data_IF_344940611069
#
_entry.id   IF_344940611069
#
_cell.length_a   1.000
_cell.length_b   1.000
_cell.length_c   1.000
_cell.angle_alpha   90.00
_cell.angle_beta   90.00
_cell.angle_gamma   90.00
#
_symmetry.space_group_name_H-M   'P 1'
#
loop_
_entity.id
_entity.type
_entity.pdbx_description
1 polymer ?
#
# COMPACT_ATOMS: atom_id res chain seq x y z
N UNK A 1 17.70 -9.72 15.82
CA UNK A 1 16.77 -10.18 15.03
C UNK A 1 16.05 -8.77 13.66
N UNK A 2 16.17 -7.96 14.65
CA UNK A 2 16.26 -6.54 13.97
C UNK A 2 17.39 -6.39 12.39
N UNK A 3 18.44 -6.65 12.78
CA UNK A 3 19.41 -6.44 11.67
C UNK A 3 19.11 -7.70 10.83
N UNK A 4 18.07 -8.37 11.46
CA UNK A 4 17.84 -9.97 10.02
C UNK A 4 16.95 -9.03 8.95
N UNK A 5 15.80 -8.31 9.80
CA UNK A 5 15.00 -7.96 8.58
C UNK A 5 15.03 -6.91 7.09
N UNK A 6 16.13 -6.27 7.71
CA UNK A 6 17.13 -5.44 6.29
C UNK A 6 17.25 -6.65 5.23
N UNK A 7 17.65 -7.51 5.69
CA UNK A 7 18.09 -9.04 4.73
C UNK A 7 17.03 -9.61 4.26
N UNK A 8 16.04 -9.46 4.90
CA UNK A 8 14.63 -10.54 4.20
C UNK A 8 13.94 -9.86 3.09
N UNK A 9 14.08 -10.90 2.15
CA UNK A 9 12.74 -10.79 0.47
C UNK A 9 11.50 -9.85 1.22
N UNK A 10 11.25 -8.84 0.70
CA UNK A 10 9.55 -8.66 0.93
C UNK A 10 8.28 -8.27 0.13
N UNK A 11 7.30 -7.93 0.19
CA UNK A 11 6.24 -8.24 -0.56
C UNK A 11 5.42 -6.71 0.20
N UNK A 12 5.41 -5.82 -0.77
CA UNK A 12 4.46 -4.98 -0.67
C UNK A 12 3.19 -4.76 -1.45
N UNK A 13 2.08 -4.48 -0.89
CA UNK A 13 0.42 -4.44 -1.74
C UNK A 13 -0.52 -3.35 -1.63
N UNK A 14 0.53 -2.76 -0.33
CA UNK A 14 -0.62 -1.32 -0.40
C UNK A 14 0.60 -0.01 0.23
N UNK A 15 1.04 0.83 -0.86
CA UNK A 15 1.89 1.42 -0.82
C UNK A 15 1.20 3.03 -1.51
N UNK A 16 0.72 4.02 -1.53
CA UNK A 16 0.80 5.12 -2.41
C UNK A 16 1.71 5.77 -2.58
N UNK A 17 2.01 5.77 -4.19
CA UNK A 17 3.19 6.82 -4.84
C UNK A 17 3.01 8.19 -4.12
N UNK A 18 2.15 8.77 -4.19
CA UNK A 18 1.28 10.56 -4.00
C UNK A 18 1.61 10.18 -2.20
N UNK A 19 1.56 9.32 -1.47
CA UNK A 19 2.12 9.95 0.08
C UNK A 19 3.32 8.58 -0.05
N UNK A 20 4.23 8.49 -1.11
CA UNK A 20 5.84 8.03 -0.91
C UNK A 20 6.52 8.74 -1.85
N UNK A 21 6.72 9.94 -1.69
CA UNK A 21 7.57 10.95 -1.80
C UNK A 21 8.96 10.94 -1.15
N UNK A 22 9.86 11.15 -1.23
CA UNK A 22 11.04 11.69 -0.74
C UNK A 22 10.92 13.29 -0.20
N UNK A 23 11.11 13.43 1.29
CA UNK A 23 11.02 14.89 1.85
C UNK A 23 11.55 16.03 0.74
N UNK A 24 13.05 15.29 0.17
CA UNK A 24 13.97 16.90 -0.63
C UNK A 24 13.43 16.64 -2.25
N UNK A 25 12.86 15.51 -2.81
CA UNK A 25 12.02 15.92 -3.82
C UNK A 25 11.03 17.01 -3.96
N UNK A 26 9.92 16.68 -2.66
CA UNK A 26 8.99 17.32 -2.89
C UNK A 26 9.26 18.83 -2.21
N UNK A 27 10.41 19.70 -1.83
CA UNK A 27 11.20 20.53 -2.26
C UNK A 27 11.20 21.65 -3.05
N UNK A 28 12.25 20.12 -4.41
CA UNK A 28 12.70 20.69 -5.37
C UNK A 28 11.70 21.03 -6.38
N UNK A 29 10.68 20.02 -6.48
CA UNK A 29 9.41 20.03 -7.40
C UNK A 29 8.64 21.36 -7.08
N UNK A 30 8.46 21.50 -5.44
CA UNK A 30 7.76 22.63 -5.22
C UNK A 30 7.76 23.71 -5.44
N UNK A 31 9.76 23.88 -5.45
CA UNK A 31 10.36 25.01 -5.84
C UNK A 31 9.91 25.81 -7.20
N UNK A 32 10.35 24.36 -8.09
CA UNK A 32 10.18 24.36 -9.31
C UNK A 32 8.33 24.78 -10.12
N UNK A 33 7.61 23.81 -9.10
CA UNK A 33 5.80 24.61 -9.28
C UNK A 33 5.77 26.10 -8.85
N UNK A 34 6.52 26.67 -8.35
CA UNK A 34 6.04 27.83 -7.18
C UNK A 34 5.03 27.65 -5.86
N UNK A 35 4.99 26.27 -5.43
CA UNK A 35 4.02 25.96 -4.38
C UNK A 35 4.69 26.09 -3.29
N UNK A 36 4.07 26.90 -1.96
CA UNK A 36 4.30 27.33 -0.45
C UNK A 36 5.03 25.94 -0.25
N UNK A 37 5.21 25.53 0.92
CA UNK A 37 5.61 24.95 0.95
C UNK A 37 6.06 25.55 3.15
N UNK A 38 5.53 24.38 3.95
CA UNK A 38 5.68 24.98 5.73
C UNK A 38 7.29 25.17 5.93
N UNK A 39 8.46 24.46 5.48
CA UNK A 39 9.79 24.60 5.47
C UNK A 39 10.20 24.19 4.02
N UNK A 40 11.50 24.38 3.61
CA UNK A 40 12.51 24.50 2.57
C UNK A 40 13.16 23.03 2.99
N UNK A 41 13.69 23.40 4.35
CA UNK A 41 14.66 21.83 5.27
C UNK A 41 13.87 20.64 4.51
N UNK A 42 14.55 19.58 3.83
CA UNK A 42 13.58 18.32 3.56
C UNK A 42 13.80 17.50 4.79
N UNK A 43 14.63 17.50 5.97
CA UNK A 43 14.27 16.66 7.41
C UNK A 43 13.67 17.40 8.08
N UNK A 44 13.15 18.63 8.58
CA UNK A 44 11.97 19.45 8.54
C UNK A 44 10.48 19.15 8.26
N UNK A 45 10.66 19.38 6.82
CA UNK A 45 9.74 18.95 6.09
C UNK A 45 8.87 17.76 6.17
N UNK A 46 10.00 16.26 6.42
CA UNK A 46 9.39 15.09 6.45
C UNK A 46 8.74 14.92 8.42
N UNK A 47 9.46 15.52 8.73
CA UNK A 47 9.16 15.43 10.26
C UNK A 47 7.56 16.11 10.22
N UNK A 48 7.28 17.30 9.34
CA UNK A 48 6.25 18.06 9.84
C UNK A 48 5.09 16.99 9.41
N UNK A 49 5.19 16.25 7.78
CA UNK A 49 4.26 15.35 7.41
C UNK A 49 3.99 14.56 8.56
N UNK A 50 4.70 13.51 9.39
CA UNK A 50 4.90 13.05 10.33
C UNK A 50 3.69 13.30 11.63
N UNK A 51 4.56 14.80 12.02
CA UNK A 51 3.66 15.40 12.69
C UNK A 51 1.92 15.79 12.32
N UNK A 52 1.78 16.01 11.12
CA UNK A 52 0.58 16.53 10.96
C UNK A 52 -0.13 15.23 10.37
N UNK A 53 -0.05 14.15 9.96
CA UNK A 53 -0.39 12.83 10.13
C UNK A 53 -0.81 12.14 11.13
N UNK A 54 -0.32 12.29 12.18
CA UNK A 54 -0.43 11.77 13.30
C UNK A 54 -1.41 12.49 14.27
N UNK A 55 -2.89 12.51 13.34
CA UNK A 55 -3.89 13.68 13.96
C UNK A 55 -4.93 12.35 14.56
N UNK A 56 -5.04 11.37 14.17
CA UNK A 56 -5.78 10.65 15.46
C UNK A 56 -7.55 10.73 14.31
N UNK A 57 -6.88 11.22 13.06
CA UNK A 57 -8.27 11.08 11.70
C UNK A 57 -7.75 10.72 10.83
N UNK A 58 -8.34 10.24 10.35
CA UNK A 58 -8.01 10.51 8.64
C UNK A 58 -8.46 11.31 7.40
N UNK A 59 -9.67 12.28 8.10
CA UNK A 59 -9.72 13.37 7.44
C UNK A 59 -8.61 14.57 7.80
N UNK A 60 -7.86 14.97 8.70
CA UNK A 60 -6.29 15.70 8.97
C UNK A 60 -5.71 14.83 8.59
N UNK A 61 -5.55 13.70 8.24
CA UNK A 61 -3.92 12.74 7.53
C UNK A 61 -4.07 13.43 6.32
N UNK A 62 -5.26 13.13 5.82
CA UNK A 62 -5.53 13.30 4.19
C UNK A 62 -5.15 14.99 3.56
N UNK A 63 -5.46 16.10 4.28
CA UNK A 63 -4.91 17.04 4.27
C UNK A 63 -3.39 17.27 4.11
N UNK A 64 -2.47 16.68 4.48
CA UNK A 64 -1.01 16.63 3.76
C UNK A 64 -0.74 16.17 2.57
N UNK A 65 -1.60 15.71 1.70
CA UNK A 65 -1.79 15.27 0.53
C UNK A 65 -1.67 16.57 -0.31
N UNK A 66 -2.31 17.69 -0.03
CA UNK A 66 -2.25 18.75 -0.60
C UNK A 66 -0.84 19.44 -1.30
N UNK A 67 0.49 18.96 -0.31
CA UNK A 67 1.18 19.81 -0.86
C UNK A 67 2.14 18.43 -1.98
N UNK A 68 2.29 16.86 -1.41
CA UNK A 68 2.38 16.41 -2.57
C UNK A 68 1.58 15.97 -3.78
N UNK A 69 0.27 16.59 -3.95
CA UNK A 69 -0.24 16.28 -5.37
C UNK A 69 -0.07 17.79 -6.08
N UNK A 70 -0.02 18.77 -5.18
CA UNK A 70 0.62 19.84 -5.71
C UNK A 70 1.78 20.17 -6.94
N UNK A 71 2.76 19.07 -6.28
CA UNK A 71 4.01 18.68 -6.79
C UNK A 71 3.89 17.74 -8.20
N UNK A 72 2.94 16.66 -8.17
CA UNK A 72 2.91 15.43 -9.15
C UNK A 72 2.12 16.24 -9.98
N UNK A 73 2.10 17.41 -10.86
CA UNK A 73 1.14 17.96 -11.77
C UNK A 73 2.39 18.06 -13.36
N UNK A 74 2.66 17.27 -13.45
CA UNK A 74 3.88 17.09 -14.53
C UNK A 74 4.47 15.88 -14.47
N UNK A 75 4.36 15.46 -16.15
CA UNK A 75 4.55 14.12 -16.60
C UNK A 75 6.30 13.68 -15.82
N UNK A 76 7.29 14.86 -16.15
CA UNK A 76 8.28 14.25 -15.38
C UNK A 76 8.58 14.75 -13.89
N UNK A 77 7.63 15.27 -13.05
CA UNK A 77 7.60 15.38 -11.61
C UNK A 77 6.88 13.33 -11.50
N UNK A 78 5.93 12.97 -11.69
CA UNK A 78 5.33 12.30 -12.14
C UNK A 78 6.23 10.50 -12.16
N UNK A 79 7.02 11.27 -13.42
CA UNK A 79 8.11 9.98 -13.75
C UNK A 79 9.29 9.96 -12.89
N UNK A 80 10.02 10.77 -12.27
CA UNK A 80 11.11 10.98 -11.34
C UNK A 80 10.55 10.38 -10.06
N UNK A 81 9.21 10.54 -9.03
CA UNK A 81 8.73 10.01 -8.48
C UNK A 81 8.18 8.31 -8.19
N UNK A 82 7.88 8.12 -9.63
CA UNK A 82 7.69 7.03 -9.56
C UNK A 82 8.78 6.17 -9.64
N UNK A 83 10.29 6.27 -9.75
CA UNK A 83 11.39 5.71 -10.43
C UNK A 83 11.99 6.33 -8.87
N UNK A 84 12.12 6.78 -7.90
CA UNK A 84 12.78 6.97 -6.79
C UNK A 84 12.31 6.02 -5.39
N UNK A 85 10.37 5.69 -6.19
CA UNK A 85 9.62 5.00 -5.08
C UNK A 85 10.28 3.69 -5.17
N UNK A 86 10.64 3.21 -6.87
CA UNK A 86 11.26 1.26 -7.32
C UNK A 86 12.74 1.58 -6.39
N UNK A 87 13.65 2.58 -6.26
CA UNK A 87 14.44 2.63 -6.00
C UNK A 87 14.76 2.42 -4.48
N UNK A 88 13.85 3.11 -3.75
CA UNK A 88 13.88 3.20 -2.33
C UNK A 88 12.88 1.87 -1.98
N UNK A 89 12.26 1.70 -2.37
CA UNK A 89 11.82 -0.37 -2.06
C UNK A 89 12.60 -1.21 -2.26
N UNK A 90 13.25 -1.25 -3.59
CA UNK A 90 14.86 -2.37 -3.90
C UNK A 90 15.75 -1.99 -2.52
N UNK A 91 15.80 -0.70 -1.91
CA UNK A 91 17.23 -0.49 -1.25
C UNK A 91 16.45 -0.68 0.22
N UNK A 92 15.12 -0.93 0.53
CA UNK A 92 14.52 -1.80 1.45
C UNK A 92 14.30 -3.44 1.59
N UNK A 93 14.76 -3.87 0.49
CA UNK A 93 14.63 -5.27 -0.02
C UNK A 93 13.31 -5.96 -0.27
N UNK A 94 12.57 -5.35 -0.78
CA UNK A 94 11.60 -5.04 -1.21
C UNK A 94 11.57 -5.68 -3.19
N UNK A 95 10.82 -7.12 -3.00
CA UNK A 95 10.89 -7.71 -4.65
C UNK A 95 10.11 -7.69 -5.40
N UNK A 96 9.03 -7.63 -4.83
CA UNK A 96 7.39 -7.32 -5.56
C UNK A 96 6.72 -5.69 -4.81
N UNK A 97 6.35 -4.81 -5.78
CA UNK A 97 5.65 -3.73 -5.01
C UNK A 97 4.38 -3.84 -5.89
N UNK A 98 2.83 -3.34 -5.32
CA UNK A 98 1.89 -2.70 -5.60
C UNK A 98 1.48 -1.22 -5.49
N UNK A 99 2.26 -0.53 -6.29
CA UNK A 99 2.01 0.94 -5.89
C UNK A 99 0.45 1.39 -6.56
N UNK A 100 0.08 1.94 -5.74
CA UNK A 100 -1.42 2.51 -6.25
C UNK A 100 -1.37 3.98 -5.97
N UNK A 101 -2.20 4.95 -6.41
CA UNK A 101 -2.36 6.10 -7.23
C UNK A 101 -3.53 6.85 -7.82
N UNK A 102 -4.18 8.01 -7.51
CA UNK A 102 -5.33 8.25 -8.16
C UNK A 102 -5.18 8.89 -9.14
N UNK A 103 -5.11 8.60 -10.73
CA UNK A 103 -4.28 9.57 -11.46
C UNK A 103 -5.32 10.75 -12.08
N UNK A 104 -5.92 10.87 -11.55
CA UNK A 104 -7.09 11.83 -11.61
C UNK A 104 -7.01 13.15 -10.72
N UNK A 105 -6.29 12.71 -9.86
CA UNK A 105 -5.48 14.13 -8.70
C UNK A 105 -4.50 14.77 -9.50
N UNK A 106 -3.89 14.45 -10.91
CA UNK A 106 -2.43 14.38 -11.75
C UNK A 106 -2.99 15.22 -13.02
N UNK A 107 -3.99 16.04 -12.84
CA UNK A 107 -4.62 16.81 -14.14
C UNK A 107 -5.05 18.29 -13.76
N UNK A 108 -4.43 19.03 -13.08
CA UNK A 108 -4.38 20.00 -12.76
C UNK A 108 -3.58 21.40 -13.52
N UNK A 109 -2.09 20.52 -13.98
CA UNK A 109 -1.38 20.87 -14.64
C UNK A 109 -1.87 20.69 -16.36
N UNK A 110 -3.24 20.14 -16.44
CA UNK A 110 -3.08 19.82 -17.82
C UNK A 110 -3.18 18.53 -18.61
N UNK A 111 -2.56 17.41 -17.60
CA UNK A 111 -2.46 15.84 -18.09
C UNK A 111 -4.14 15.93 -17.98
N UNK A 112 -4.06 14.49 -19.55
CA UNK A 112 -4.74 13.46 -19.35
C UNK A 112 -4.28 12.36 -18.83
N UNK A 113 -5.86 11.46 -18.24
CA UNK A 113 -5.07 10.25 -17.53
C UNK A 113 -4.15 9.42 -18.05
N UNK A 114 -4.28 9.28 -19.33
CA UNK A 114 -3.06 8.25 -19.63
C UNK A 114 -1.79 9.09 -20.24
N UNK A 115 -1.54 10.10 -19.96
CA UNK A 115 -0.67 10.80 -19.76
C UNK A 115 -0.12 10.47 -18.21
N UNK A 116 -0.86 11.12 -17.22
CA UNK A 116 0.00 10.55 -16.01
C UNK A 116 0.15 9.11 -16.04
N UNK A 117 -0.61 8.34 -16.18
CA UNK A 117 -0.13 6.48 -16.07
C UNK A 117 0.97 6.41 -16.54
N UNK A 118 1.30 6.82 -18.17
CA UNK A 118 2.42 6.17 -18.98
C UNK A 118 3.52 6.77 -18.50
N UNK A 119 3.66 8.34 -17.79
CA UNK A 119 4.83 8.89 -17.03
C UNK A 119 5.30 7.93 -15.84
N UNK A 120 4.00 7.89 -14.70
CA UNK A 120 4.52 7.24 -13.87
C UNK A 120 5.41 5.09 -14.18
N UNK A 121 4.40 4.59 -15.04
CA UNK A 121 4.89 3.70 -15.79
C UNK A 121 6.23 3.19 -16.19
N UNK A 122 6.37 4.48 -16.87
CA UNK A 122 8.10 5.03 -17.58
C UNK A 122 9.14 4.88 -16.13
N UNK A 123 8.55 5.36 -15.35
CA UNK A 123 9.76 5.73 -13.99
C UNK A 123 9.65 4.67 -13.68
N UNK A 124 8.84 3.69 -13.36
CA UNK A 124 8.76 2.19 -12.76
C UNK A 124 9.92 1.48 -13.25
N UNK A 125 9.45 1.53 -14.76
CA UNK A 125 10.81 0.26 -15.64
C UNK A 125 11.89 0.80 -15.54
N UNK A 126 12.35 2.45 -15.34
CA UNK A 126 13.74 2.87 -15.19
C UNK A 126 14.27 2.46 -14.03
N UNK A 127 13.69 2.42 -12.87
CA UNK A 127 13.44 2.38 -11.53
C UNK A 127 13.91 1.12 -11.22
N UNK A 128 13.12 -0.24 -11.99
CA UNK A 128 13.28 -1.13 -11.78
C UNK A 128 14.80 -1.77 -12.83
N UNK A 129 15.31 -0.91 -13.95
CA UNK A 129 16.26 -0.98 -14.43
C UNK A 129 17.54 -0.52 -13.82
N UNK A 130 17.55 0.51 -12.98
CA UNK A 130 18.73 0.85 -12.40
C UNK A 130 18.69 0.10 -11.10
N UNK A 131 17.82 -0.79 -10.30
CA UNK A 131 17.98 -1.49 -9.54
C UNK A 131 18.73 -2.72 -9.45
N UNK A 132 17.94 -3.34 -10.80
CA UNK A 132 18.95 -4.82 -11.31
C UNK A 132 20.58 -3.89 -11.60
N UNK A 133 20.67 -2.90 -12.28
CA UNK A 133 22.06 -2.32 -12.39
C UNK A 133 22.97 -2.77 -11.06
N UNK A 134 22.45 -2.16 -9.64
CA UNK A 134 22.74 -2.19 -8.49
C UNK A 134 22.98 -3.40 -8.21
N UNK A 135 22.30 -4.81 -8.86
CA UNK A 135 22.32 -5.91 -8.21
C UNK A 135 20.88 -6.39 -7.23
N UNK A 136 20.19 -5.31 -7.56
CA UNK A 136 18.89 -5.66 -6.63
C UNK A 136 17.67 -6.09 -7.35
N UNK A 137 17.00 -6.70 -7.49
CA UNK A 137 15.46 -7.84 -8.07
C UNK A 137 14.54 -6.43 -7.31
N UNK A 138 13.83 -6.02 -8.21
CA UNK A 138 12.18 -5.84 -7.85
C UNK A 138 11.53 -5.81 -9.14
N UNK A 139 9.92 -5.81 -8.69
CA UNK A 139 9.31 -5.47 -9.86
C UNK A 139 7.75 -5.00 -9.07
N UNK A 140 7.65 -3.68 -9.56
CA UNK A 140 6.56 -2.84 -9.82
C UNK A 140 5.37 -3.02 -10.88
N UNK A 141 4.07 -3.31 -9.65
CA UNK A 141 3.41 -2.58 -10.93
C UNK A 141 2.11 -1.84 -10.20
N UNK A 142 1.21 -1.16 -10.86
CA UNK A 142 0.23 -0.10 -10.54
C UNK A 142 -1.13 -0.63 -10.63
N UNK A 143 -1.55 -0.50 -9.28
CA UNK A 143 -3.15 -0.21 -8.99
C UNK A 143 -3.65 1.14 -9.15
N UNK A 144 -5.20 1.43 -10.00
CA UNK A 144 -5.59 2.65 -10.16
C UNK A 144 -6.38 2.94 -8.65
N UNK A 145 -6.81 4.21 -8.27
CA UNK A 145 -7.52 4.86 -7.08
C UNK A 145 -8.29 5.26 -7.39
N UNK A 146 -9.46 5.07 -7.19
CA UNK A 146 -10.67 6.39 -7.80
C UNK A 146 -11.08 7.09 -6.27
N UNK A 147 -10.88 8.01 -6.11
CA UNK A 147 -11.12 8.71 -4.98
C UNK A 147 -12.47 9.02 -4.92
N UNK A 148 -12.99 8.47 -3.80
CA UNK A 148 -14.36 8.15 -3.02
C UNK A 148 -15.11 9.30 -2.88
N UNK A 149 -14.77 10.78 -3.06
CA UNK A 149 -14.94 12.04 -2.82
C UNK A 149 -15.66 12.59 -4.51
N UNK A 150 -14.64 12.02 -5.11
CA UNK A 150 -14.57 12.89 -7.01
C UNK A 150 -15.36 12.24 -7.50
N UNK A 151 -16.41 11.20 -7.53
CA UNK A 151 -17.52 10.96 -8.35
C UNK A 151 -16.66 10.11 -9.86
N UNK A 152 -15.73 9.88 -9.93
CA UNK A 152 -15.03 9.35 -11.58
C UNK A 152 -14.52 8.46 -11.68
N UNK A 153 -15.01 7.51 -10.75
CA UNK A 153 -14.84 5.60 -10.77
C UNK A 153 -14.93 4.97 -12.01
N UNK A 154 -16.01 5.57 -12.87
CA UNK A 154 -15.82 4.81 -14.07
C UNK A 154 -15.00 5.45 -14.71
N UNK A 155 -14.42 6.88 -14.79
CA UNK A 155 -12.90 6.94 -15.81
C UNK A 155 -12.37 6.07 -15.67
N UNK A 156 -11.61 6.19 -14.31
CA UNK A 156 -10.66 5.49 -13.43
C UNK A 156 -10.56 3.73 -13.40
N UNK A 157 -11.75 3.65 -13.58
CA UNK A 157 -12.10 2.08 -13.86
C UNK A 157 -12.02 1.71 -15.19
N UNK A 158 -12.56 2.60 -16.04
CA UNK A 158 -12.09 1.92 -17.24
C UNK A 158 -10.73 2.01 -17.94
N UNK A 159 -10.11 3.51 -17.25
CA UNK A 159 -8.31 3.36 -17.77
C UNK A 159 -7.63 2.06 -17.59
N UNK A 160 -7.84 1.94 -15.86
CA UNK A 160 -7.32 0.46 -15.37
C UNK A 160 -8.05 -0.75 -16.38
N UNK A 161 -8.83 -0.79 -16.57
CA UNK A 161 -9.13 -1.89 -17.82
C UNK A 161 -8.28 -1.78 -19.18
N UNK A 162 -8.27 -0.84 -19.72
CA UNK A 162 -7.15 -0.27 -20.59
C UNK A 162 -5.96 -0.90 -20.53
N UNK A 163 -5.34 -0.56 -19.49
CA UNK A 163 -3.65 -0.69 -18.97
C UNK A 163 -3.59 -2.12 -18.24
N UNK A 164 -4.50 -3.34 -18.13
CA UNK A 164 -4.38 -4.39 -17.40
C UNK A 164 -3.20 -5.33 -18.04
N UNK A 165 -2.99 -5.12 -19.21
CA UNK A 165 -1.52 -6.10 -19.55
C UNK A 165 -0.56 -5.33 -20.13
N UNK A 166 -0.60 -3.97 -19.23
CA UNK A 166 0.57 -2.62 -19.65
C UNK A 166 1.14 -2.26 -18.45
N UNK A 167 1.26 -3.47 -17.33
CA UNK A 167 1.47 -2.55 -15.65
C UNK A 167 0.36 -2.65 -14.86
N UNK A 168 -0.57 -2.12 -14.91
CA UNK A 168 -1.76 -1.89 -13.95
C UNK A 168 -2.11 -3.55 -14.15
N UNK A 169 -2.15 -4.07 -12.44
CA UNK A 169 -2.80 -5.22 -12.17
C UNK A 169 -4.43 -4.92 -11.42
N UNK A 170 -4.42 -3.88 -11.27
CA UNK A 170 -6.05 -4.01 -10.53
C UNK A 170 -6.24 -2.92 -10.14
N UNK A 171 -7.55 -2.39 -9.28
CA UNK A 171 -8.08 -1.51 -9.25
C UNK A 171 -8.30 -0.79 -7.54
N UNK A 172 -8.43 0.18 -7.19
CA UNK A 172 -8.54 0.21 -5.34
C UNK A 172 -9.14 1.57 -5.20
N UNK A 173 -9.83 2.40 -4.57
CA UNK A 173 -10.96 3.04 -4.01
C UNK A 173 -9.92 3.76 -2.53
N UNK A 174 -10.17 4.91 -2.90
CA UNK A 174 -9.36 5.64 -1.62
C UNK A 174 -9.92 7.18 -1.33
N UNK A 175 -9.47 7.51 -0.51
CA UNK A 175 -9.96 8.85 0.37
C UNK A 175 -10.97 8.81 1.72
N UNK A 176 -11.52 9.51 1.76
CA UNK A 176 -12.47 9.68 3.15
C UNK A 176 -13.40 8.48 2.95
N UNK A 177 -13.44 7.33 3.90
CA UNK A 177 -14.28 6.40 3.88
C UNK A 177 -15.61 6.78 4.68
N UNK A 178 -15.66 7.59 5.88
CA UNK A 178 -17.02 7.66 6.16
C UNK A 178 -17.87 8.06 5.24
N UNK A 179 -19.11 8.29 5.02
CA UNK A 179 -19.97 8.95 4.24
C UNK A 179 -20.28 8.45 2.44
N UNK A 180 -18.83 7.88 2.25
CA UNK A 180 -18.33 7.48 0.75
C UNK A 180 -17.99 6.04 0.13
N UNK A 181 -19.68 5.37 0.77
CA UNK A 181 -19.45 3.72 0.70
C UNK A 181 -19.16 3.45 -0.50
N UNK A 182 -18.35 2.64 -0.49
CA UNK A 182 -17.94 1.90 -2.34
C UNK A 182 -19.68 1.26 -3.30
N UNK A 183 -20.68 1.25 -2.97
CA UNK A 183 -21.75 1.14 -2.87
C UNK A 183 -22.16 2.28 -3.92
N UNK A 184 -21.39 3.28 -3.73
CA UNK A 184 -21.59 4.57 -4.79
C UNK A 184 -20.65 4.28 -6.56
N UNK A 185 -19.69 3.53 -6.36
CA UNK A 185 -19.13 3.34 -7.93
C UNK A 185 -19.72 2.24 -7.77
N UNK A 186 -20.78 1.58 -7.56
CA UNK A 186 -21.18 0.36 -8.04
C UNK A 186 -21.32 0.00 -9.82
N UNK A 187 -21.22 0.95 -10.95
CA UNK A 187 -21.38 0.86 -12.18
C UNK A 187 -19.84 0.47 -12.48
N UNK A 188 -18.25 1.40 -11.85
CA UNK A 188 -17.37 0.94 -11.99
C UNK A 188 -16.58 -0.76 -11.34
N UNK A 189 -17.43 -0.94 -10.25
CA UNK A 189 -17.41 -2.69 -9.59
C UNK A 189 -17.81 -3.30 -10.53
N UNK A 190 -18.81 -2.98 -11.42
CA UNK A 190 -19.77 -3.98 -12.46
C UNK A 190 -18.02 -4.16 -13.64
N UNK A 191 -18.11 -2.66 -14.17
CA UNK A 191 -17.52 -2.98 -15.05
C UNK A 191 -16.16 -3.76 -15.07
N UNK A 192 -15.63 -3.35 -13.50
CA UNK A 192 -14.13 -4.24 -13.43
C UNK A 192 -14.10 -5.85 -12.82
N UNK A 193 -15.19 -5.73 -12.63
CA UNK A 193 -15.48 -7.55 -12.59
C UNK A 193 -15.71 -8.26 -13.92
N UNK A 194 -16.46 -7.43 -14.82
CA UNK A 194 -17.21 -8.09 -15.82
C UNK A 194 -15.49 -7.98 -17.02
N UNK A 195 -14.83 -7.03 -16.83
CA UNK A 195 -13.43 -7.18 -17.03
C UNK A 195 -12.56 -7.72 -16.80
N UNK A 196 -12.65 -8.77 -15.94
CA UNK A 196 -11.60 -9.73 -14.80
C UNK A 196 -10.77 -8.75 -14.56
N UNK A 197 -10.69 -7.57 -13.80
CA UNK A 197 -9.58 -6.94 -13.22
C UNK A 197 -10.00 -7.02 -11.85
N UNK A 198 -9.11 -7.81 -10.90
CA UNK A 198 -9.23 -7.76 -9.70
C UNK A 198 -9.23 -6.47 -8.95
N UNK A 199 -10.11 -6.07 -7.64
CA UNK A 199 -10.07 -4.78 -6.81
C UNK A 199 -9.46 -5.38 -5.72
N UNK A 200 -8.68 -4.30 -5.00
CA UNK A 200 -8.71 -4.01 -3.56
C UNK A 200 -9.57 -2.77 -3.07
N UNK A 201 -10.38 -2.69 -1.91
CA UNK A 201 -10.66 -1.84 -1.70
C UNK A 201 -10.71 -1.08 0.09
N UNK A 202 -10.24 0.15 0.28
CA UNK A 202 -9.76 0.65 1.53
C UNK A 202 -11.16 0.54 2.00
N UNK A 203 -11.42 -0.47 3.60
CA UNK A 203 -12.33 -0.26 4.23
C UNK A 203 -11.81 -0.73 5.63
N UNK A 204 -12.89 -0.47 6.50
CA UNK A 204 -12.77 -0.40 8.23
C UNK A 204 -11.54 -0.05 8.57
N UNK A 205 -11.16 1.33 8.14
CA UNK A 205 -9.98 2.06 8.47
C UNK A 205 -10.22 3.00 9.69
N UNK A 206 -11.41 3.85 8.91
CA UNK A 206 -11.97 4.92 9.96
C UNK A 206 -13.26 4.53 9.92
N UNK A 207 -13.97 3.80 8.95
CA UNK A 207 -15.44 3.34 9.23
C UNK A 207 -15.57 1.71 10.06
N UNK A 208 -16.56 1.16 10.53
CA UNK A 208 -16.49 -0.02 11.32
C UNK A 208 -16.71 -1.21 10.22
N UNK A 209 -17.47 -2.27 10.85
CA UNK A 209 -17.53 -3.06 10.09
C UNK A 209 -18.56 -3.33 8.62
N UNK A 210 -19.65 -2.60 9.04
CA UNK A 210 -20.68 -2.14 7.47
C UNK A 210 -19.83 -1.98 5.85
N UNK A 211 -18.33 -1.16 6.41
CA UNK A 211 -18.16 -0.70 5.30
C UNK A 211 -16.83 -1.79 4.56
N UNK A 212 -16.61 -2.78 5.54
CA UNK A 212 -15.82 -4.25 5.18
C UNK A 212 -17.07 -4.93 4.44
N UNK A 213 -18.46 -5.07 4.86
CA UNK A 213 -19.15 -5.76 4.58
C UNK A 213 -19.82 -4.78 3.06
N UNK A 214 -19.79 -4.31 3.17
CA UNK A 214 -19.90 -3.35 1.75
C UNK A 214 -18.83 -3.84 0.52
N UNK A 215 -17.57 -3.60 1.14
CA UNK A 215 -16.19 -3.88 0.54
C UNK A 215 -16.52 -5.33 -0.10
N UNK A 216 -16.86 -5.94 0.56
CA UNK A 216 -16.93 -7.47 0.38
C UNK A 216 -18.13 -7.87 -0.57
N UNK A 217 -19.08 -7.42 -0.50
CA UNK A 217 -20.50 -7.32 -1.31
C UNK A 217 -20.22 -6.82 -2.77
N UNK A 218 -19.14 -5.88 -2.66
CA UNK A 218 -19.11 -5.07 -4.56
C UNK A 218 -17.40 -6.00 -5.14
N UNK A 219 -17.40 -7.01 -4.63
CA UNK A 219 -16.42 -7.91 -5.04
C UNK A 219 -14.67 -7.78 -4.61
N UNK A 220 -14.22 -7.14 -3.87
CA UNK A 220 -12.64 -7.15 -2.97
C UNK A 220 -12.05 -8.27 -2.81
N UNK A 221 -10.99 -8.26 -3.35
CA UNK A 221 -10.40 -9.04 -3.77
C UNK A 221 -9.12 -9.25 -2.48
N UNK A 222 -8.86 -8.28 -1.79
CA UNK A 222 -8.31 -7.93 -0.74
C UNK A 222 -8.80 -6.51 0.32
N UNK A 223 -8.74 -6.33 0.43
CA UNK A 223 -9.24 -5.07 2.12
C UNK A 223 -8.13 -4.00 2.46
N UNK A 224 -7.88 -2.85 2.19
CA UNK A 224 -6.96 -1.98 2.42
C UNK A 224 -7.42 -1.64 3.75
N UNK A 225 -6.02 -1.84 4.07
CA UNK A 225 -6.49 -1.93 5.93
C UNK A 225 -7.23 -3.21 6.40
N UNK A 226 -8.56 -2.93 6.88
CA UNK A 226 -9.80 -4.21 6.59
C UNK A 226 -9.28 -4.47 8.70
N UNK A 227 -8.62 -3.16 9.01
CA UNK A 227 -8.30 -3.13 10.69
C UNK A 227 -9.18 -4.02 11.72
N UNK A 228 -10.40 -2.89 11.37
CA UNK A 228 -11.64 -3.27 12.16
C UNK A 228 -12.64 -4.41 11.88
N UNK A 229 -12.15 -4.89 11.17
CA UNK A 229 -12.80 -6.64 11.18
C UNK A 229 -12.11 -7.25 12.84
N UNK A 230 -11.17 -6.65 13.43
CA UNK A 230 -11.20 -7.05 14.53
C UNK A 230 -12.44 -6.96 15.87
N UNK A 231 -13.78 -5.94 15.28
CA UNK A 231 -14.45 -5.56 16.07
C UNK A 231 -15.53 -6.51 15.92
N UNK A 232 -15.10 -7.43 14.77
CA UNK A 232 -15.92 -8.99 14.67
C UNK A 232 -15.30 -10.08 15.31
N UNK A 233 -14.32 -9.50 16.19
CA UNK A 233 -14.03 -10.90 17.32
C UNK A 233 -14.25 -10.58 18.65
N UNK A 234 -14.68 -11.83 19.07
CA UNK A 234 -15.37 -11.28 20.77
C UNK A 234 -13.78 -11.42 21.34
N UNK A 235 -13.84 -11.22 22.40
CA UNK A 235 -12.22 -11.22 23.23
C UNK A 235 -11.62 -13.00 23.34
N UNK A 236 -12.67 -13.94 23.77
CA UNK A 236 -12.67 -15.29 23.91
C UNK A 236 -11.92 -15.65 22.18
N UNK A 237 -12.06 -15.04 21.15
CA UNK A 237 -11.39 -15.02 19.45
C UNK A 237 -12.87 -16.30 19.02
N UNK A 238 -13.98 -15.71 19.18
CA UNK A 238 -15.47 -16.37 18.35
C UNK A 238 -15.48 -15.25 17.16
N UNK A 239 -15.46 -15.87 16.14
CA UNK A 239 -15.52 -14.88 15.00
C UNK A 239 -16.90 -14.38 14.75
N UNK A 240 -17.26 -13.15 14.85
CA UNK A 240 -18.49 -12.86 13.73
C UNK A 240 -18.52 -13.69 12.54
N UNK A 241 -20.26 -13.55 12.00
CA UNK A 241 -20.06 -13.59 10.41
C UNK A 241 -19.46 -13.40 9.25
N UNK A 242 -18.90 -11.73 9.55
CA UNK A 242 -18.17 -11.28 8.77
C UNK A 242 -16.71 -11.60 8.44
N UNK A 243 -16.18 -12.01 10.23
CA UNK A 243 -14.95 -12.38 10.59
C UNK A 243 -14.37 -13.81 9.86
N UNK A 244 -16.06 -14.46 9.86
CA UNK A 244 -15.70 -15.98 9.14
C UNK A 244 -15.78 -15.75 8.00
N UNK A 245 -16.63 -14.93 6.90
CA UNK A 245 -16.58 -14.96 5.61
C UNK A 245 -15.07 -14.18 5.13
N UNK A 246 -14.71 -12.80 5.64
CA UNK A 246 -13.05 -12.47 5.35
C UNK A 246 -12.28 -13.75 5.39
N UNK A 247 -11.58 -14.37 6.67
CA UNK A 247 -11.12 -15.78 7.01
C UNK A 247 -11.69 -16.91 6.27
N UNK A 248 -12.35 -17.08 5.55
CA UNK A 248 -12.31 -18.54 5.23
C UNK A 248 -12.09 -18.64 3.93
N UNK A 249 -12.23 -17.26 3.14
CA UNK A 249 -12.66 -17.12 2.00
C UNK A 249 -10.61 -16.59 1.57
N UNK A 250 -10.23 -16.27 2.69
CA UNK A 250 -8.82 -16.06 2.65
C UNK A 250 -8.88 -14.11 2.03
N UNK A 251 -9.54 -13.61 2.42
CA UNK A 251 -9.73 -12.24 1.55
C UNK A 251 -8.36 -11.66 2.67
N UNK A 252 -7.16 -10.88 1.78
CA UNK A 252 -6.22 -10.62 2.57
C UNK A 252 -6.40 -8.95 3.14
N UNK A 253 -6.18 -9.24 4.39
CA UNK A 253 -5.96 -7.44 5.38
C UNK A 253 -5.09 -6.81 4.91
N UNK A 254 -4.83 -5.31 4.40
CA UNK A 254 -3.86 -5.10 4.13
C UNK A 254 -3.44 -4.38 4.74
N UNK A 255 -3.07 -4.37 5.90
CA UNK A 255 -2.60 -4.28 7.36
C UNK A 255 -1.18 -2.85 7.47
N UNK A 256 -1.58 -1.46 7.58
CA UNK A 256 -0.80 -0.77 8.30
C UNK A 256 -0.12 -0.53 9.14
N UNK A 257 0.65 -1.30 10.26
CA UNK A 257 0.70 -0.34 11.44
C UNK A 257 0.81 1.08 11.93
N UNK A 258 2.03 1.95 11.33
CA UNK A 258 2.47 3.43 11.94
C UNK A 258 0.88 3.94 10.99
N UNK A 259 0.60 3.64 9.99
CA UNK A 259 -0.57 4.22 9.24
C UNK A 259 -2.11 3.90 10.27
N UNK A 260 -2.17 3.20 10.74
CA UNK A 260 -3.74 2.51 11.81
C UNK A 260 -3.02 3.25 13.11
N UNK A 261 -1.95 3.57 13.80
CA UNK A 261 -1.65 4.10 14.34
C UNK A 261 -1.98 5.79 14.41
N UNK A 262 -1.07 6.36 13.18
CA UNK A 262 -1.78 7.69 12.98
C UNK A 262 -3.43 8.16 12.77
N UNK A 263 -4.27 7.23 12.44
CA UNK A 263 -5.18 7.33 12.20
C UNK A 263 -6.42 7.00 13.37
N UNK A 264 -5.66 6.51 14.39
CA UNK A 264 -6.54 6.10 15.48
C UNK A 264 -6.92 4.65 15.73
N UNK A 265 -7.22 3.76 14.62
CA UNK A 265 -7.34 2.22 14.61
C UNK A 265 -6.95 1.63 15.84
N UNK A 266 -5.40 1.90 16.71
CA UNK A 266 -4.88 1.67 17.06
C UNK A 266 -4.16 2.04 18.25
N UNK A 267 -3.95 2.32 19.19
CA UNK A 267 -3.22 2.99 20.22
C UNK A 267 -1.26 3.15 20.28
N UNK A 268 -0.82 1.62 19.67
CA UNK A 268 0.74 1.12 19.69
C UNK A 268 0.70 -0.19 19.28
N UNK A 269 2.01 -0.67 18.31
CA UNK A 269 1.68 -1.28 17.54
C UNK A 269 1.61 -2.43 18.20
N UNK A 270 2.42 -2.44 19.58
CA UNK A 270 2.12 -4.19 20.36
C UNK A 270 0.38 -4.21 20.85
N UNK A 271 -0.39 -2.74 20.70
CA UNK A 271 -1.51 -3.03 20.96
C UNK A 271 -2.48 -3.39 19.80
N UNK A 272 -1.96 -3.29 18.84
CA UNK A 272 -2.19 -3.96 16.83
C UNK A 272 -3.12 -4.90 16.98
N UNK A 273 -3.99 -4.57 15.78
CA UNK A 273 -4.89 -6.04 16.08
C UNK A 273 -4.18 -7.27 15.14
N UNK A 274 -3.15 -6.65 14.35
CA UNK A 274 -2.51 -7.68 13.32
C UNK A 274 -2.19 -9.01 13.51
N UNK A 275 -1.63 -9.01 14.83
CA UNK A 275 -0.65 -10.39 15.65
C UNK A 275 -1.51 -11.02 16.50
N UNK A 276 -3.05 -10.60 16.61
CA UNK A 276 -4.59 -11.32 17.03
C UNK A 276 -5.09 -11.94 15.29
N UNK A 277 -5.28 -11.38 14.32
CA UNK A 277 -5.69 -11.59 13.57
C UNK A 277 -5.25 -12.42 13.00
N UNK A 278 -3.33 -12.28 12.63
CA UNK A 278 -2.40 -13.32 12.25
C UNK A 278 -3.06 -15.04 12.98
N UNK A 279 -2.83 -14.67 14.50
CA UNK A 279 -3.18 -15.94 15.37
C UNK A 279 -4.16 -16.89 15.20
N UNK A 280 -5.07 -15.87 14.31
CA UNK A 280 -6.65 -16.47 13.83
C UNK A 280 -6.73 -16.88 12.92
N UNK A 281 -5.83 -16.64 12.19
CA UNK A 281 -5.52 -17.42 10.98
C UNK A 281 -5.86 -16.67 9.36
N UNK A 282 -6.09 -15.51 10.03
CA UNK A 282 -6.74 -14.39 8.47
C UNK A 282 -5.08 -14.46 7.71
N UNK A 283 -5.69 -14.04 6.57
CA UNK A 283 -4.66 -14.25 5.91
C UNK A 283 -4.02 -12.34 5.57
N UNK A 284 -3.33 -12.20 6.69
CA UNK A 284 -2.48 -11.19 7.15
C UNK A 284 -1.23 -10.51 6.19
N UNK A 285 -1.46 -9.14 5.64
CA UNK A 285 -0.15 -8.74 4.86
C UNK A 285 0.53 -7.49 6.01
N UNK A 286 1.62 -7.03 5.59
CA UNK A 286 1.92 -6.03 6.35
C UNK A 286 2.28 -4.74 5.20
N UNK A 287 1.76 -3.67 5.15
CA UNK A 287 2.00 -2.31 4.31
C UNK A 287 2.28 -1.04 4.87
N UNK A 288 3.36 -0.24 3.87
CA UNK A 288 3.57 0.94 4.24
C UNK A 288 2.40 1.79 4.35
N UNK A 289 1.42 2.11 3.49
CA UNK A 289 0.23 2.99 3.45
C UNK A 289 0.93 4.37 2.57
N UNK A 290 1.56 5.64 3.37
CA UNK A 290 1.97 6.60 3.24
C UNK A 290 3.36 6.55 3.25
N UNK A 291 4.78 5.85 3.00
CA UNK A 291 5.93 6.38 3.35
C UNK A 291 6.65 7.44 3.84
N UNK A 292 5.93 8.88 3.39
CA UNK A 292 5.93 10.07 3.54
C UNK A 292 5.35 10.60 4.94
N UNK A 293 4.08 10.41 4.80
CA UNK A 293 3.26 10.93 5.92
C UNK A 293 3.47 9.51 7.65
N UNK A 294 3.93 8.50 6.95
CA UNK A 294 4.22 7.79 8.00
C UNK A 294 5.34 7.69 8.43
N UNK A 295 6.73 8.30 7.83
CA UNK A 295 7.81 8.45 8.16
C UNK A 295 8.34 6.65 8.26
N UNK A 296 7.83 6.04 7.02
CA UNK A 296 8.00 4.29 7.30
C UNK A 296 8.81 3.76 6.27
N UNK A 297 9.16 2.80 6.41
CA UNK A 297 9.61 1.77 5.32
C UNK A 297 8.81 0.50 5.76
N UNK A 298 8.94 -0.12 4.87
CA UNK A 298 8.52 -1.83 5.05
C UNK A 298 9.18 -2.82 5.65
N UNK A 299 10.58 -2.33 5.96
CA UNK A 299 11.42 -2.68 7.19
C UNK A 299 11.02 -2.72 8.31
N UNK A 300 10.77 -0.84 8.55
CA UNK A 300 10.56 -0.47 9.84
C UNK A 300 9.45 -0.78 10.16
N UNK A 301 8.10 -1.23 9.54
CA UNK A 301 6.85 -2.04 9.82
C UNK A 301 7.16 -3.20 10.71
N UNK A 302 7.92 -4.03 9.78
CA UNK A 302 8.53 -5.60 10.08
C UNK A 302 9.26 -5.66 11.71
N UNK A 303 10.12 -4.30 11.20
CA UNK A 303 10.92 -4.38 12.92
C UNK A 303 10.06 -3.83 14.34
N UNK A 304 9.15 -2.74 14.24
CA UNK A 304 8.21 -2.51 14.93
C UNK A 304 7.41 -3.86 15.59
N UNK A 305 6.99 -4.31 14.44
CA UNK A 305 6.08 -5.70 14.85
C UNK A 305 7.41 -6.83 15.47
N UNK A 306 8.23 -7.11 15.22
CA UNK A 306 9.56 -8.05 15.73
C UNK A 306 9.87 -7.00 17.52
N UNK A 307 9.95 -5.93 17.85
CA UNK A 307 10.08 -5.38 18.89
C UNK A 307 9.42 -5.02 19.70
N UNK A 308 8.40 -4.76 19.37
CA UNK A 308 7.00 -4.26 20.10
C UNK A 308 5.64 -4.98 20.00
N UNK A 309 5.41 -6.03 19.10
CA UNK A 309 4.69 -7.05 19.43
C UNK A 309 5.35 -8.96 19.09
N UNK A 310 6.97 -8.76 19.66
CA UNK A 310 7.53 -10.08 19.39
C UNK A 310 7.53 -11.30 18.17
N UNK A 311 7.29 -10.66 17.47
CA UNK A 311 7.08 -11.03 15.85
C UNK A 311 8.09 -12.07 15.74
N UNK A 312 7.46 -13.92 14.99
CA UNK A 312 9.54 -13.82 14.58
C UNK A 312 9.60 -14.26 13.53
N UNK A 313 10.83 -14.77 13.42
CA UNK A 313 11.05 -15.05 11.46
C UNK A 313 10.16 -15.71 10.92
N UNK A 314 9.27 -16.81 11.36
CA UNK A 314 7.80 -17.01 10.97
C UNK A 314 6.77 -16.54 10.97
N UNK A 315 6.63 -15.47 11.24
CA UNK A 315 5.71 -14.63 11.26
C UNK A 315 5.70 -13.76 10.11
N UNK A 316 7.39 -13.28 9.96
CA UNK A 316 7.59 -12.70 9.01
C UNK A 316 7.51 -13.38 7.34
N UNK A 317 8.02 -14.53 7.47
CA UNK A 317 8.14 -15.32 6.12
C UNK A 317 6.46 -15.37 6.09
N UNK A 318 5.66 -15.66 6.56
CA UNK A 318 4.17 -16.25 6.88
C UNK A 318 3.37 -14.78 5.89
N UNK A 319 3.64 -13.79 6.64
CA UNK A 319 2.78 -12.46 6.18
C UNK A 319 3.33 -12.31 4.79
N UNK A 320 4.86 -12.05 4.47
CA UNK A 320 5.65 -12.57 2.56
C UNK A 320 4.83 -13.66 2.09
N UNK A 321 4.67 -14.41 2.52
CA UNK A 321 4.37 -15.53 1.46
C UNK A 321 3.03 -14.84 1.12
N UNK A 322 1.95 -14.78 2.52
CA UNK A 322 0.52 -14.29 2.11
C UNK A 322 0.41 -13.58 1.02
N UNK A 323 1.42 -12.46 1.40
CA UNK A 323 1.52 -11.29 0.52
C UNK A 323 1.40 -11.29 -1.43
N UNK A 324 2.54 -12.12 -1.25
CA UNK A 324 3.01 -13.03 -2.33
C UNK A 324 1.99 -13.77 -2.98
N UNK A 325 1.19 -14.38 -2.22
CA UNK A 325 0.22 -15.53 -3.28
C UNK A 325 -1.04 -14.14 -3.49
N UNK A 326 -1.07 -13.54 -2.90
CA UNK A 326 -2.61 -12.19 -2.99
C UNK A 326 -2.19 -11.23 -3.85
N UNK A 327 -1.04 -11.10 -4.38
CA UNK A 327 -0.35 -10.24 -5.26
C UNK A 327 -1.46 -10.45 -6.82
N UNK A 328 -1.70 -9.50 -7.55
CA UNK A 328 -2.58 -9.26 -8.52
C UNK A 328 -1.79 -9.47 -10.24
N UNK A 329 -0.53 -9.87 -9.85
CA UNK A 329 0.41 -10.55 -10.82
C UNK A 329 -0.19 -12.11 -11.19
N UNK A 330 -0.16 -12.88 -12.16
CA UNK A 330 -0.79 -13.97 -12.68
C UNK A 330 0.33 -14.96 -11.33
N UNK A 331 -0.51 -16.38 -11.22
CA UNK A 331 0.16 -17.23 -10.73
C UNK A 331 1.44 -17.95 -11.22
N UNK A 332 1.84 -17.55 -12.61
CA UNK A 332 2.97 -18.14 -12.93
C UNK A 332 4.46 -16.88 -12.45
N UNK A 333 3.80 -15.63 -12.26
CA UNK A 333 4.67 -14.67 -12.09
C UNK A 333 4.77 -15.03 -10.58
N UNK A 334 3.87 -15.00 -9.69
CA UNK A 334 3.64 -15.41 -7.96
C UNK A 334 4.67 -16.45 -7.53
N UNK A 335 4.70 -17.48 -8.36
CA UNK A 335 5.22 -19.05 -8.34
C UNK A 335 6.43 -18.60 -8.27
N UNK A 336 7.49 -18.10 -9.10
CA UNK A 336 8.40 -17.78 -9.73
C UNK A 336 9.11 -16.67 -8.70
N UNK A 337 7.98 -15.61 -8.14
CA UNK A 337 8.70 -14.82 -6.71
C UNK A 337 8.92 -15.62 -5.23
N UNK A 338 8.01 -16.63 -5.65
CA UNK A 338 8.22 -17.18 -4.49
C UNK A 338 9.45 -18.37 -4.18
N UNK A 339 9.21 -19.06 -5.37
CA UNK A 339 10.06 -20.29 -5.05
C UNK A 339 11.64 -19.68 -5.40
N UNK A 340 11.75 -18.36 -6.18
CA UNK A 340 13.53 -18.32 -6.84
C UNK A 340 13.83 -17.21 -5.73
N UNK A 341 13.08 -16.66 -5.38
CA UNK A 341 13.43 -15.55 -4.86
C UNK A 341 13.19 -15.46 -2.96
N UNK A 342 11.59 -15.17 -2.60
CA UNK A 342 11.34 -15.28 -1.18
C UNK A 342 11.76 -16.82 -0.64
N UNK A 343 11.49 -17.87 -1.16
CA UNK A 343 11.39 -18.77 -0.02
C UNK A 343 13.38 -19.23 0.09
N UNK A 344 13.72 -19.30 -0.92
CA UNK A 344 15.49 -19.01 -0.89
C UNK A 344 16.13 -17.85 0.04
N UNK A 345 15.37 -16.89 0.57
CA UNK A 345 15.61 -15.68 0.89
C UNK A 345 15.41 -16.17 2.50
N UNK A 346 14.89 -16.20 2.87
CA UNK A 346 13.98 -16.77 3.96
C UNK A 346 14.79 -18.14 4.35
N UNK A 347 15.26 -19.10 3.85
CA UNK A 347 16.13 -20.23 4.34
C UNK A 347 17.72 -20.05 4.67
N UNK A 348 17.97 -19.04 3.66
CA UNK A 348 19.37 -17.97 3.64
C UNK A 348 19.40 -17.59 5.69
N UNK A 349 18.38 -17.22 5.49
CA UNK A 349 18.46 -16.38 6.63
C UNK A 349 18.39 -16.98 8.01
N UNK A 350 17.70 -18.59 7.57
CA UNK A 350 17.56 -19.26 8.92
C UNK A 350 18.65 -20.00 9.29
N UNK A 351 19.65 -20.56 8.17
CA UNK A 351 20.78 -21.58 8.25
C UNK A 351 22.09 -20.64 8.60
N UNK A 352 21.67 -18.91 8.71
CA UNK A 352 22.71 -18.15 9.15
C UNK A 352 22.83 -18.61 11.02
N UNK A 353 21.70 -19.32 11.50
CA UNK A 353 21.53 -19.27 13.27
C UNK A 353 22.38 -20.62 13.83
N UNK A 354 22.84 -21.31 12.99
CA UNK A 354 24.06 -22.03 12.94
C UNK A 354 25.37 -22.15 12.91
N UNK A 355 25.84 -21.05 12.16
CA UNK A 355 27.42 -20.22 12.81
C UNK A 355 27.62 -18.91 13.48
N UNK A 356 27.24 -19.17 14.39
CA UNK A 356 27.52 -18.59 15.46
C UNK A 356 28.24 -18.80 17.07
#
# INVERSE_FOLDING_TARGET
>A
MTDLVAGLPKVLLHDHLDGGLRPATVVDLADAAGHPLPTSDPEELGDWFVRAAGSGSLERYLETFAHTVAVLQTAEALHRVAREAVLDLAADGVVYAEERFAPEQHQLGGLGLEQVLDAVLAGFAEGEQEAAAQGRTIRVRALLSAMRQADRGDEVAALALAYRNRGVVGFDIAGPEAGFPPSRLTSAFGALRAGLLPVTVHAGEAAGLDSIAEAVQVGACRLGHGVRIADDVSADGQLGTLAHWVRDRRIPLELCPSSNLQTGAAASVADHPITRLLRLGFAVTVSTDNRLQSGTTLGRELRQLVEQAGWTLDDLRQVTLTAAHHAFVHEDERTRLIDEVITPGFARAAGGRHRA
#
